data_IF_324402887066
#
_entry.id   IF_324402887066
#
_cell.length_a   1.000
_cell.length_b   1.000
_cell.length_c   1.000
_cell.angle_alpha   90.00
_cell.angle_beta   90.00
_cell.angle_gamma   90.00
#
_symmetry.space_group_name_H-M   'P 1'
#
loop_
_entity.id
_entity.type
_entity.pdbx_description
1 polymer ?
#
# COMPACT_ATOMS: atom_id res chain seq x y z
N UNK A 1 -14.70 2.86 -6.52
CA UNK A 1 -15.38 2.04 -8.10
C UNK A 1 -14.65 3.02 -9.14
N UNK A 2 -14.04 2.20 -9.98
CA UNK A 2 -13.16 2.54 -11.49
C UNK A 2 -14.58 3.33 -12.02
N UNK A 3 -14.40 4.30 -13.30
CA UNK A 3 -15.25 4.47 -13.82
C UNK A 3 -15.30 3.45 -15.17
N UNK A 4 -16.80 3.38 -15.36
CA UNK A 4 -16.84 2.22 -16.96
C UNK A 4 -16.65 2.67 -17.88
N UNK A 5 -15.67 3.77 -18.29
CA UNK A 5 -15.01 3.90 -19.37
C UNK A 5 -13.63 3.19 -19.54
N UNK A 6 -12.89 3.42 -18.35
CA UNK A 6 -11.44 2.40 -17.94
C UNK A 6 -11.64 1.44 -17.92
N UNK A 7 -13.24 1.00 -17.45
CA UNK A 7 -13.63 -0.27 -17.73
C UNK A 7 -13.21 -1.08 -18.88
N UNK A 8 -14.12 -0.85 -19.98
CA UNK A 8 -14.46 -1.09 -21.25
C UNK A 8 -12.91 -0.84 -21.92
N UNK A 9 -12.12 0.12 -21.84
CA UNK A 9 -10.56 -0.10 -22.09
C UNK A 9 -10.07 -0.64 -21.91
N UNK A 10 -9.71 -1.05 -20.02
CA UNK A 10 -8.99 -2.65 -19.68
C UNK A 10 -9.70 -3.77 -20.80
N UNK A 11 -11.10 -4.21 -20.79
CA UNK A 11 -11.90 -5.31 -21.12
C UNK A 11 -11.13 -4.96 -22.52
N UNK A 12 -10.73 -4.00 -23.61
CA UNK A 12 -10.22 -4.49 -24.98
C UNK A 12 -8.92 -4.59 -25.08
N UNK A 13 -8.16 -3.88 -23.99
CA UNK A 13 -6.84 -4.24 -23.72
C UNK A 13 -6.69 -5.68 -23.26
N UNK A 14 -7.38 -6.28 -22.44
CA UNK A 14 -6.83 -7.33 -22.06
C UNK A 14 -7.47 -8.73 -22.54
N UNK A 15 -8.35 -8.43 -23.54
CA UNK A 15 -9.95 -9.33 -24.24
C UNK A 15 -9.96 -9.96 -23.16
N UNK A 16 -11.00 -9.24 -22.18
CA UNK A 16 -11.42 -10.16 -21.44
C UNK A 16 -13.14 -9.69 -21.87
N UNK A 17 -13.93 -11.16 -22.00
CA UNK A 17 -15.35 -11.42 -22.47
C UNK A 17 -16.07 -10.05 -21.18
N UNK A 18 -17.12 -9.12 -21.65
CA UNK A 18 -17.95 -8.90 -20.41
C UNK A 18 -18.70 -9.43 -19.67
N UNK A 19 -19.14 -11.17 -20.08
CA UNK A 19 -19.89 -12.30 -19.42
C UNK A 19 -18.66 -13.03 -18.28
N UNK A 20 -17.11 -12.47 -18.56
CA UNK A 20 -16.19 -13.10 -17.46
C UNK A 20 -15.72 -11.98 -16.66
N UNK A 21 -16.38 -10.77 -17.02
CA UNK A 21 -15.81 -9.18 -16.29
C UNK A 21 -15.66 -9.42 -14.72
N UNK A 22 -16.58 -9.71 -14.51
CA UNK A 22 -16.48 -10.31 -12.93
C UNK A 22 -15.37 -11.68 -12.20
N UNK A 23 -15.14 -12.05 -12.76
CA UNK A 23 -14.22 -13.12 -12.34
C UNK A 23 -12.52 -12.72 -13.16
N UNK A 24 -12.55 -12.20 -13.80
CA UNK A 24 -10.86 -11.48 -14.82
C UNK A 24 -10.49 -10.32 -14.25
N UNK A 25 -11.29 -9.30 -14.15
CA UNK A 25 -10.94 -7.80 -13.64
C UNK A 25 -11.10 -7.52 -12.67
N UNK A 26 -9.80 -7.98 -11.81
CA UNK A 26 -9.35 -7.99 -10.24
C UNK A 26 -9.38 -6.45 -10.04
N UNK A 27 -9.83 -5.32 -10.62
CA UNK A 27 -9.58 -3.90 -9.60
C UNK A 27 -10.77 -3.15 -10.63
N UNK A 28 -11.85 -3.28 -10.74
CA UNK A 28 -13.28 -2.80 -10.64
C UNK A 28 -13.53 -2.18 -9.53
N UNK A 29 -13.46 -3.34 -7.83
CA UNK A 29 -13.57 -2.40 -6.83
C UNK A 29 -11.79 -2.31 -6.24
N UNK A 30 -11.43 -1.32 -6.08
CA UNK A 30 -10.07 -0.66 -5.61
C UNK A 30 -10.19 0.38 -4.41
N UNK A 31 -9.20 -0.14 -3.42
CA UNK A 31 -9.12 0.81 -2.36
C UNK A 31 -7.87 0.97 -2.28
N UNK A 32 -7.00 1.97 -1.62
CA UNK A 32 -6.12 2.58 -1.63
C UNK A 32 -6.22 2.73 0.15
N UNK A 33 -4.85 2.24 0.82
CA UNK A 33 -4.26 2.67 2.31
C UNK A 33 -3.18 3.43 2.34
N UNK A 34 -2.93 4.52 2.37
CA UNK A 34 -1.93 5.24 2.93
C UNK A 34 -1.24 5.29 4.17
N UNK A 35 0.22 4.99 4.29
CA UNK A 35 0.66 4.83 5.14
C UNK A 35 1.56 5.79 5.11
N UNK A 36 2.17 6.75 6.39
CA UNK A 36 3.32 7.40 6.74
C UNK A 36 4.42 7.43 6.24
N UNK A 37 4.85 5.99 6.53
CA UNK A 37 6.23 5.31 6.43
C UNK A 37 6.41 3.98 5.30
N UNK A 38 7.32 3.37 5.48
CA UNK A 38 7.64 2.08 4.17
C UNK A 38 7.31 0.85 4.89
N UNK A 39 7.53 0.76 6.21
CA UNK A 39 7.57 -0.08 7.53
C UNK A 39 6.38 -0.50 7.38
N UNK A 40 5.00 0.25 7.50
CA UNK A 40 4.16 0.72 8.08
C UNK A 40 2.92 -0.25 7.09
N UNK A 41 3.71 -0.32 5.50
CA UNK A 41 3.09 -0.83 4.29
C UNK A 41 2.79 -2.21 4.63
N UNK A 42 3.95 -3.09 5.69
CA UNK A 42 4.19 -4.43 5.58
C UNK A 42 3.23 -4.45 6.96
N UNK A 43 3.30 -4.13 8.07
CA UNK A 43 2.53 -3.94 9.39
C UNK A 43 1.00 -4.39 8.75
N UNK A 44 0.67 -3.43 7.66
CA UNK A 44 -0.63 -3.14 7.06
C UNK A 44 -0.80 -4.56 6.11
N UNK A 45 -0.21 -4.96 5.44
CA UNK A 45 0.25 -6.37 4.66
C UNK A 45 -0.39 -7.71 5.54
N UNK A 46 0.30 -7.34 6.63
CA UNK A 46 0.64 -8.35 8.03
C UNK A 46 -0.91 -8.62 8.54
N UNK A 47 -1.52 -7.33 8.92
CA UNK A 47 -2.70 -7.29 9.60
C UNK A 47 -3.82 -7.32 8.72
N UNK A 48 -4.00 -7.20 7.36
CA UNK A 48 -4.69 -8.01 6.10
C UNK A 48 -4.39 -9.94 5.65
N UNK A 49 -3.25 -9.96 5.85
CA UNK A 49 -3.14 -11.73 6.11
C UNK A 49 -3.59 -12.06 7.00
N UNK A 50 -3.91 -11.49 8.19
CA UNK A 50 -4.41 -11.95 9.34
C UNK A 50 -6.78 -11.98 9.86
N UNK A 51 -6.78 -11.26 8.65
CA UNK A 51 -8.37 -11.24 8.36
C UNK A 51 -8.85 -12.42 7.87
N UNK A 52 -9.94 -12.94 8.60
CA UNK A 52 -10.84 -13.69 8.28
C UNK A 52 -11.93 -13.97 6.93
N UNK A 53 -12.07 -12.28 7.15
CA UNK A 53 -13.24 -11.75 6.08
C UNK A 53 -13.01 -11.52 4.76
N UNK A 54 -11.91 -11.87 4.44
CA UNK A 54 -11.06 -12.08 3.14
C UNK A 54 -10.47 -13.12 2.52
N UNK A 55 -10.28 -13.50 1.36
CA UNK A 55 -8.95 -14.20 0.87
C UNK A 55 -8.07 -13.33 0.05
N UNK A 56 -7.10 -13.97 0.34
CA UNK A 56 -5.43 -12.73 -0.50
C UNK A 56 -5.95 -14.10 -1.87
N UNK A 57 -5.80 -13.26 -2.61
CA UNK A 57 -5.26 -14.29 -3.75
C UNK A 57 -4.21 -13.97 -4.68
N UNK A 58 -3.89 -13.07 -4.86
CA UNK A 58 -2.22 -12.34 -4.98
C UNK A 58 -1.71 -11.32 -4.58
N UNK A 59 -0.85 -11.19 -4.45
CA UNK A 59 0.20 -10.19 -3.70
C UNK A 59 1.46 -9.65 -5.11
N UNK A 60 1.77 -8.61 -4.74
CA UNK A 60 2.87 -7.98 -6.01
C UNK A 60 3.24 -6.69 -5.09
N UNK A 61 4.65 -7.34 -5.10
CA UNK A 61 5.63 -6.11 -4.29
C UNK A 61 5.91 -5.76 -5.46
N UNK A 62 5.95 -4.09 -6.08
CA UNK A 62 6.48 -3.57 -6.34
C UNK A 62 6.95 -2.45 -5.65
N UNK A 63 7.20 -2.00 -4.77
CA UNK A 63 8.14 -1.76 -3.44
C UNK A 63 9.52 -2.21 -3.64
N UNK A 64 10.19 -3.23 -3.28
CA UNK A 64 11.36 -3.67 -3.73
C UNK A 64 11.86 -4.60 -5.36
N UNK A 65 10.55 -4.66 -6.26
CA UNK A 65 10.38 -5.06 -7.22
C UNK A 65 10.10 -3.61 -8.39
N UNK A 66 10.26 -2.31 -8.21
CA UNK A 66 10.18 -1.06 -8.55
C UNK A 66 9.50 -1.81 -10.89
N UNK A 67 9.26 -1.16 -11.01
CA UNK A 67 9.13 -0.83 -12.97
C UNK A 67 10.20 -0.26 -13.19
N UNK A 68 10.57 -0.58 -14.25
CA UNK A 68 11.38 0.72 -14.66
C UNK A 68 10.98 2.08 -15.02
N UNK A 69 10.32 2.42 -14.57
CA UNK A 69 9.61 3.78 -14.80
C UNK A 69 9.98 4.46 -13.51
N UNK A 70 10.37 4.08 -12.29
CA UNK A 70 9.85 4.26 -11.24
C UNK A 70 8.55 4.14 -10.43
N UNK A 71 8.11 3.41 -11.12
CA UNK A 71 6.91 3.04 -10.22
C UNK A 71 6.65 2.39 -8.78
N UNK A 72 5.99 2.50 -7.41
CA UNK A 72 6.68 1.79 -6.46
C UNK A 72 4.99 1.54 -5.68
N UNK A 73 4.74 0.16 -5.12
CA UNK A 73 3.37 0.30 -4.46
C UNK A 73 3.29 -1.06 -3.95
N UNK A 74 2.85 -1.51 -2.43
CA UNK A 74 2.27 -2.68 -2.90
C UNK A 74 0.85 -3.09 -2.82
N UNK A 75 0.83 -3.94 -3.94
CA UNK A 75 -0.47 -4.52 -4.71
C UNK A 75 -1.28 -6.08 -3.83
N UNK A 76 -2.04 -5.99 -3.44
CA UNK A 76 -2.70 -7.21 -3.03
C UNK A 76 -4.49 -7.24 -3.48
N UNK A 77 -4.92 -8.69 -4.54
CA UNK A 77 -5.37 -9.08 -4.90
C UNK A 77 -6.11 -9.70 -3.95
N UNK A 78 -7.60 -9.39 -3.92
CA UNK A 78 -8.52 -10.06 -2.46
C UNK A 78 -10.02 -10.51 -2.98
N UNK A 79 -10.27 -11.32 -2.32
CA UNK A 79 -12.25 -11.95 -2.74
C UNK A 79 -12.50 -11.48 -1.44
N UNK A 80 -13.86 -10.80 -1.57
CA UNK A 80 -14.55 -10.70 -0.60
C UNK A 80 -16.00 -10.80 -0.97
N UNK A 81 -16.79 -11.52 0.57
CA UNK A 81 -17.87 -11.95 0.55
C UNK A 81 -18.78 -10.71 0.62
N UNK A 82 -19.57 -10.04 -0.20
CA UNK A 82 -20.74 -9.26 0.32
C UNK A 82 -21.76 -9.61 0.27
N UNK A 83 -22.83 -8.92 1.28
CA UNK A 83 -24.57 -9.57 1.14
C UNK A 83 -25.43 -8.70 0.52
N UNK A 84 -25.95 -9.40 -0.22
CA UNK A 84 -26.48 -8.47 -1.16
C UNK A 84 -28.16 -9.48 -0.62
N UNK A 85 -29.23 -8.59 -1.08
CA UNK A 85 -30.47 -8.80 -1.12
C UNK A 85 -30.95 -10.40 -1.45
N UNK A 86 -30.38 -10.60 -2.97
CA UNK A 86 -30.36 -11.66 -3.23
C UNK A 86 -29.26 -12.84 -2.78
N UNK A 87 -28.56 -12.61 -2.05
CA UNK A 87 -27.50 -13.63 -0.89
C UNK A 87 -26.45 -13.16 -0.78
N UNK A 88 -25.22 -14.22 -0.66
CA UNK A 88 -23.87 -13.35 -0.58
C UNK A 88 -23.17 -13.72 -2.02
N UNK A 89 -22.57 -12.75 -2.19
CA UNK A 89 -21.26 -12.60 -3.37
C UNK A 89 -20.20 -12.08 -3.53
N UNK A 90 -19.36 -12.98 -3.63
CA UNK A 90 -17.76 -13.16 -3.65
C UNK A 90 -17.66 -11.65 -4.76
N UNK A 91 -16.94 -11.65 -4.36
CA UNK A 91 -16.10 -10.16 -5.78
C UNK A 91 -14.69 -9.87 -5.41
N UNK A 92 -13.94 -9.88 -6.61
CA UNK A 92 -12.74 -9.55 -6.63
C UNK A 92 -12.56 -7.66 -6.30
N UNK A 93 -11.54 -7.79 -5.67
CA UNK A 93 -11.07 -5.68 -5.15
C UNK A 93 -9.58 -6.12 -4.99
N UNK A 94 -8.76 -4.99 -5.36
CA UNK A 94 -7.43 -4.42 -5.04
C UNK A 94 -7.27 -3.66 -4.33
N UNK A 95 -6.41 -4.30 -3.35
CA UNK A 95 -5.99 -2.98 -2.43
C UNK A 95 -4.82 -2.38 -2.69
N UNK A 96 -4.56 -1.29 -3.03
CA UNK A 96 -3.08 -0.75 -2.88
C UNK A 96 -2.33 0.04 -1.37
N UNK A 97 -1.32 -0.37 -1.10
CA UNK A 97 -0.75 0.03 0.23
C UNK A 97 0.25 1.06 -0.13
N UNK A 98 0.58 2.15 -0.04
CA UNK A 98 1.66 2.88 -0.41
C UNK A 98 1.43 4.16 0.49
N UNK A 99 3.29 5.03 0.57
CA UNK A 99 2.98 6.01 1.01
C UNK A 99 2.52 7.17 0.35
N UNK A 100 3.37 8.31 1.36
CA UNK A 100 2.42 9.76 0.61
C UNK A 100 2.81 10.16 -0.62
N UNK A 101 4.40 9.67 -0.78
CA UNK A 101 5.08 10.15 -2.08
C UNK A 101 4.96 9.61 -3.02
N UNK A 102 4.93 7.98 -2.45
CA UNK A 102 4.56 6.96 -3.27
C UNK A 102 3.26 7.36 -4.32
N UNK A 103 2.03 8.03 -3.66
CA UNK A 103 0.65 8.57 -4.26
C UNK A 103 0.85 9.44 -5.15
N UNK A 104 1.36 9.91 -4.65
CA UNK A 104 1.82 11.38 -5.19
C UNK A 104 2.26 11.41 -6.86
N UNK A 105 3.63 10.81 -6.56
CA UNK A 105 4.38 10.26 -7.47
C UNK A 105 3.39 9.55 -8.43
N UNK A 106 3.08 8.47 -8.32
CA UNK A 106 1.99 7.48 -9.01
C UNK A 106 0.81 8.38 -9.77
N UNK A 107 0.04 9.64 -9.00
CA UNK A 107 -1.21 10.38 -9.54
C UNK A 107 -0.96 10.96 -10.58
N UNK A 108 1.10 11.48 -10.38
CA UNK A 108 1.16 12.39 -11.65
C UNK A 108 1.07 11.67 -13.17
N UNK A 109 1.99 10.42 -12.87
CA UNK A 109 2.78 9.75 -13.54
C UNK A 109 1.56 8.87 -14.51
N UNK A 110 0.26 8.15 -13.92
CA UNK A 110 -1.14 8.29 -14.27
C UNK A 110 -1.86 9.12 -14.90
N UNK A 111 -1.80 10.40 -14.24
CA UNK A 111 -2.62 11.36 -15.29
C UNK A 111 -1.89 11.94 -17.00
N UNK A 112 -0.43 11.95 -16.69
CA UNK A 112 0.37 12.17 -17.55
C UNK A 112 0.33 11.01 -18.90
N UNK A 113 0.12 9.74 -18.26
CA UNK A 113 0.50 8.40 -19.52
C UNK A 113 -1.39 8.42 -19.49
N UNK A 114 -2.49 9.12 -19.26
CA UNK A 114 -3.87 9.03 -19.54
C UNK A 114 -3.94 9.95 -21.20
N UNK A 115 -3.38 11.02 -20.10
CA UNK A 115 -3.04 12.39 -21.63
C UNK A 115 -2.54 12.26 -22.84
N UNK A 116 -1.19 11.50 -22.55
CA UNK A 116 -0.31 11.13 -23.52
C UNK A 116 -0.45 9.52 -24.12
N UNK A 117 -1.60 9.19 -24.32
CA UNK A 117 -1.69 7.67 -24.27
C UNK A 117 -0.29 6.77 -24.13
N UNK A 118 0.25 6.40 -23.60
CA UNK A 118 1.59 5.85 -23.72
C UNK A 118 2.78 6.36 -24.25
N UNK A 119 2.41 7.25 -25.18
CA UNK A 119 3.04 7.56 -25.81
C UNK A 119 4.30 9.15 -25.87
N UNK A 120 5.15 8.86 -24.08
CA UNK A 120 5.94 10.30 -23.50
C UNK A 120 7.38 10.58 -24.26
N UNK A 121 7.34 11.54 -24.20
CA UNK A 121 8.46 12.47 -24.66
C UNK A 121 9.54 11.86 -23.77
N UNK A 122 10.69 11.36 -24.10
CA UNK A 122 12.13 10.74 -23.59
C UNK A 122 11.99 11.82 -22.32
N UNK A 123 12.36 13.08 -22.39
CA UNK A 123 12.90 14.24 -21.62
C UNK A 123 11.89 13.97 -20.43
N UNK A 124 10.73 13.87 -20.61
CA UNK A 124 9.40 14.24 -19.71
C UNK A 124 9.27 12.43 -18.46
N UNK A 125 9.79 11.79 -19.33
CA UNK A 125 10.02 9.85 -18.84
C UNK A 125 10.97 10.11 -17.86
N UNK A 126 12.30 10.67 -18.14
CA UNK A 126 13.37 11.43 -17.33
C UNK A 126 13.35 11.54 -16.03
N UNK A 127 12.39 12.76 -16.45
CA UNK A 127 11.95 13.69 -15.36
C UNK A 127 11.18 13.15 -14.09
N UNK A 128 10.01 12.27 -14.89
CA UNK A 128 8.88 11.52 -13.48
C UNK A 128 10.02 10.53 -13.39
N UNK A 129 11.33 9.93 -13.68
CA UNK A 129 12.06 8.72 -13.35
C UNK A 129 12.92 9.47 -11.77
N UNK A 130 13.40 10.96 -12.07
CA UNK A 130 14.07 11.10 -10.78
C UNK A 130 13.19 11.92 -10.08
N UNK A 131 12.04 12.25 -10.79
CA UNK A 131 11.26 12.48 -9.31
C UNK A 131 10.81 10.99 -8.87
N UNK A 132 10.48 9.94 -9.06
CA UNK A 132 10.35 8.59 -7.93
C UNK A 132 11.53 8.45 -7.54
N UNK A 133 12.34 8.70 -7.76
CA UNK A 133 13.56 8.31 -6.95
C UNK A 133 13.97 9.05 -5.65
N UNK A 134 13.41 10.64 -5.93
CA UNK A 134 13.40 11.55 -5.12
C UNK A 134 12.73 11.52 -3.77
N UNK A 135 11.46 11.03 -4.67
CA UNK A 135 10.47 10.58 -3.69
C UNK A 135 10.53 9.48 -2.59
N UNK A 136 11.75 8.67 -3.18
CA UNK A 136 11.90 7.66 -2.49
C UNK A 136 12.97 7.89 -1.16
N UNK A 137 13.62 8.30 -2.27
CA UNK A 137 14.81 9.01 -1.12
C UNK A 137 14.59 9.67 0.11
N UNK A 138 13.66 10.85 -0.39
CA UNK A 138 11.99 11.09 0.57
C UNK A 138 11.98 10.00 1.97
N UNK A 139 11.16 9.29 1.26
CA UNK A 139 10.45 8.19 2.30
C UNK A 139 11.61 7.31 2.51
N UNK A 140 13.14 7.47 2.73
CA UNK A 140 13.96 6.46 3.31
C UNK A 140 14.43 7.74 3.96
N UNK A 141 14.53 8.81 4.04
CA UNK A 141 15.38 9.39 5.54
C UNK A 141 14.80 9.80 6.37
N UNK A 142 13.04 9.61 6.03
CA UNK A 142 12.35 9.61 7.06
C UNK A 142 12.15 8.95 7.66
N UNK A 143 12.24 7.41 7.22
CA UNK A 143 11.95 6.05 8.28
C UNK A 143 13.80 5.72 8.96
N UNK A 144 14.84 6.26 8.41
CA UNK A 144 15.96 6.38 9.37
C UNK A 144 15.88 7.12 10.55
N UNK A 145 14.95 8.31 10.33
CA UNK A 145 14.76 9.32 11.23
C UNK A 145 13.89 8.88 12.31
N UNK A 146 12.96 7.99 11.39
CA UNK A 146 11.88 7.35 12.82
C UNK A 146 12.65 6.43 13.75
N UNK A 147 13.34 5.48 13.14
CA UNK A 147 13.92 4.65 13.93
C UNK A 147 14.89 5.06 14.92
N UNK A 148 15.97 6.19 14.67
CA UNK A 148 16.18 6.65 15.60
C UNK A 148 15.89 7.58 16.70
N UNK A 149 14.75 8.34 16.89
CA UNK A 149 13.70 8.77 17.40
C UNK A 149 13.05 7.34 18.53
N UNK A 150 12.60 6.25 17.54
CA UNK A 150 12.33 4.82 18.52
C UNK A 150 13.38 4.46 19.38
N UNK A 151 14.36 4.31 18.83
CA UNK A 151 15.61 3.48 20.05
C UNK A 151 15.98 4.91 20.71
N UNK A 152 15.78 6.12 20.48
CA UNK A 152 15.75 6.92 21.65
C UNK A 152 14.77 6.85 22.87
N UNK A 153 13.69 7.08 22.24
CA UNK A 153 12.32 7.01 22.98
C UNK A 153 12.56 5.27 24.00
N UNK A 154 12.78 4.48 23.86
CA UNK A 154 13.26 3.01 24.08
C UNK A 154 14.36 3.22 25.03
N UNK A 155 15.37 3.83 25.13
CA UNK A 155 16.56 4.31 25.99
C UNK A 155 15.95 5.13 26.93
N UNK A 156 14.85 5.86 26.84
CA UNK A 156 14.55 6.84 27.82
C UNK A 156 13.33 6.52 28.53
N UNK A 157 12.87 5.11 28.31
CA UNK A 157 11.90 4.64 29.25
C UNK A 157 12.75 4.33 30.15
N UNK A 158 12.27 4.68 31.89
CA UNK A 158 12.94 4.32 33.05
C UNK A 158 12.97 2.94 33.14
N UNK A 159 14.07 2.33 33.32
CA UNK A 159 14.15 0.97 33.92
C UNK A 159 13.34 1.09 35.41
N UNK A 160 12.17 1.15 35.67
CA UNK A 160 11.52 0.87 37.17
C UNK A 160 11.99 -0.86 37.39
N UNK A 161 13.12 -1.16 37.85
CA UNK A 161 13.73 -2.11 38.51
C UNK A 161 13.69 -2.21 39.56
N UNK A 162 13.02 -2.42 40.69
CA UNK A 162 12.88 -2.69 42.17
C UNK A 162 14.10 -2.60 42.60
N UNK A 163 13.75 -1.60 43.92
CA UNK A 163 14.77 -1.72 45.05
C UNK A 163 13.88 -1.37 46.51
N UNK A 164 12.61 -2.17 46.77
CA UNK A 164 12.71 -2.57 48.51
C UNK A 164 12.52 -4.02 48.71
N UNK A 165 13.15 -4.70 49.27
CA UNK A 165 13.66 -5.78 50.21
C UNK A 165 14.34 -4.77 51.26
N UNK A 166 13.73 -5.48 52.64
CA UNK A 166 14.43 -5.38 54.13
C UNK A 166 14.51 -3.95 54.97
N UNK A 167 13.97 -4.07 56.09
CA UNK A 167 13.74 -3.24 56.82
C UNK A 167 13.24 -2.66 58.06
N UNK A 168 12.71 -3.73 59.36
CA UNK A 168 12.36 -3.89 60.22
C UNK A 168 11.72 -2.32 61.02
N UNK A 169 11.04 -2.94 61.73
CA UNK A 169 10.29 -2.26 63.21
C UNK A 169 10.16 -1.13 63.52
N UNK A 170 8.92 -0.38 64.39
CA UNK A 170 8.49 -0.45 65.07
C UNK A 170 6.97 0.19 65.28
N UNK A 171 6.49 -0.10 66.65
CA UNK A 171 5.31 0.32 68.04
C UNK A 171 4.14 1.01 67.26
N UNK A 172 2.67 1.35 67.42
CA UNK A 172 2.32 0.45 69.13
C UNK A 172 1.23 -0.45 68.91
#
# INVERSE_FOLDING_TARGET
MKPVASIKEKMLRRHVAEERLEQDMQDIAGLRIMCQFVEDIYDVVDLLRRRTDLTILEERDYIHNEKPSGYRSYHIVIEYPVQLVSGEKKILAEIQVRTLAMNFWATIEHSLNYKYQGDFPEELSGRLQRAAEAAFKLDTEMSEIREEIQEAQQYMTPQHHDSSSTGQSKEE
#
